data_IF_607459627399
#
_entry.id   IF_607459627399
#
_cell.length_a   1.000
_cell.length_b   1.000
_cell.length_c   1.000
_cell.angle_alpha   90.00
_cell.angle_beta   90.00
_cell.angle_gamma   90.00
#
_symmetry.space_group_name_H-M   'P 1'
#
loop_
_entity.id
_entity.type
_entity.pdbx_description
1 polymer ?
#
# COMPACT_ATOMS: atom_id res chain seq x y z
N UNK A 1 14.83 -2.02 -1.77
CA UNK A 1 13.97 -2.03 -2.77
C UNK A 1 13.61 -1.51 -4.16
N UNK A 2 13.69 -2.09 -5.34
CA UNK A 2 14.16 -1.52 -6.47
C UNK A 2 12.95 -1.33 -6.94
N UNK A 3 12.32 0.00 -6.77
CA UNK A 3 10.84 0.27 -7.22
C UNK A 3 11.24 0.23 -9.02
N UNK A 4 10.49 -0.02 -9.67
CA UNK A 4 10.08 -0.15 -10.71
C UNK A 4 8.49 0.67 -11.87
N UNK A 5 8.93 1.02 -12.79
CA UNK A 5 7.44 1.44 -13.43
C UNK A 5 6.32 0.06 -13.31
N UNK A 6 5.36 0.68 -13.09
CA UNK A 6 4.29 -0.49 -12.43
C UNK A 6 4.07 -0.98 -10.93
N UNK A 7 4.86 -0.78 -10.67
CA UNK A 7 5.20 -1.29 -9.01
C UNK A 7 3.82 -0.21 -8.18
N UNK A 8 3.33 -1.42 -7.72
CA UNK A 8 2.01 -0.86 -6.20
C UNK A 8 3.10 -0.57 -5.11
N UNK A 9 2.73 0.50 -5.08
CA UNK A 9 3.11 1.61 -3.79
C UNK A 9 2.25 2.09 -2.61
N UNK A 10 2.44 2.61 -1.49
CA UNK A 10 1.94 3.34 -0.68
C UNK A 10 2.45 4.07 -0.58
N UNK A 11 1.27 5.62 -0.46
CA UNK A 11 1.76 7.09 -0.62
C UNK A 11 1.03 8.04 0.54
N UNK A 12 1.63 8.68 1.12
CA UNK A 12 1.50 9.35 2.47
C UNK A 12 0.09 9.92 1.66
N UNK A 13 -0.98 10.20 2.48
CA UNK A 13 -2.21 10.90 2.59
C UNK A 13 -2.54 11.80 3.68
N UNK A 14 -2.82 12.80 3.60
CA UNK A 14 -3.07 13.91 4.69
C UNK A 14 -4.51 13.39 5.28
N UNK A 15 -5.47 12.65 4.56
CA UNK A 15 -7.03 13.13 4.81
C UNK A 15 -6.98 11.14 5.19
N UNK A 16 -6.36 10.52 4.55
CA UNK A 16 -6.62 8.68 4.67
C UNK A 16 -5.50 8.23 5.32
N UNK A 17 -4.22 9.16 5.90
CA UNK A 17 -3.17 8.39 6.31
C UNK A 17 -2.14 8.00 4.77
N UNK A 18 -2.50 7.02 4.65
CA UNK A 18 -2.12 6.26 3.19
C UNK A 18 -2.78 5.77 2.23
N UNK A 19 -2.83 6.18 1.37
CA UNK A 19 -3.34 5.86 -0.50
C UNK A 19 -2.63 4.95 -1.29
N UNK A 20 -3.21 4.02 -1.61
CA UNK A 20 -2.80 2.98 -2.69
C UNK A 20 -2.46 4.00 -4.21
N UNK A 21 -1.22 3.50 -4.87
CA UNK A 21 -0.61 4.45 -5.66
C UNK A 21 -0.01 2.93 -6.54
N UNK A 22 0.68 3.75 -8.36
CA UNK A 22 1.37 2.94 -8.65
C UNK A 22 1.88 3.59 -9.69
N UNK A 23 3.85 3.17 -9.19
CA UNK A 23 4.69 3.95 -10.50
C UNK A 23 4.35 4.23 -11.53
N UNK A 24 4.25 5.27 -12.21
CA UNK A 24 4.33 6.08 -13.52
C UNK A 24 5.64 5.78 -14.21
N UNK A 25 6.42 6.79 -13.79
CA UNK A 25 7.61 7.22 -13.92
C UNK A 25 8.35 7.74 -13.04
N UNK A 26 9.80 7.80 -13.49
CA UNK A 26 11.31 8.48 -12.23
C UNK A 26 11.35 9.42 -13.32
N UNK A 27 11.07 10.83 -12.39
CA UNK A 27 11.32 12.30 -12.80
C UNK A 27 12.75 12.61 -11.24
N UNK A 28 14.00 13.16 -12.25
CA UNK A 28 15.00 13.22 -11.76
C UNK A 28 15.54 12.03 -10.48
N UNK A 29 15.49 13.03 -9.47
CA UNK A 29 15.06 12.22 -8.00
C UNK A 29 14.40 12.11 -7.05
N UNK A 30 13.22 12.00 -8.17
CA UNK A 30 11.71 11.66 -7.22
C UNK A 30 10.83 10.67 -8.15
N UNK A 31 10.10 10.28 -7.44
CA UNK A 31 9.22 8.93 -8.70
C UNK A 31 7.71 9.99 -8.44
N UNK A 32 7.10 9.34 -10.10
CA UNK A 32 5.61 10.13 -10.08
C UNK A 32 4.78 9.12 -9.72
N UNK A 33 3.87 9.14 -8.96
CA UNK A 33 3.14 7.77 -8.44
C UNK A 33 1.72 8.47 -9.39
N UNK A 34 0.50 7.39 -9.88
CA UNK A 34 -0.28 7.07 -9.75
C UNK A 34 -1.01 6.87 -8.66
N UNK A 35 -2.41 7.68 -7.92
CA UNK A 35 -2.68 7.13 -6.66
C UNK A 35 -4.47 6.58 -7.07
N UNK A 36 -4.76 5.60 -6.85
CA UNK A 36 -6.35 5.10 -6.48
C UNK A 36 -7.26 5.61 -7.18
N UNK A 37 -7.30 7.07 -6.63
CA UNK A 37 -8.48 8.13 -6.65
C UNK A 37 -8.25 9.02 -8.45
N UNK A 38 -6.92 8.45 -8.57
CA UNK A 38 -6.54 9.52 -10.03
C UNK A 38 -5.64 10.27 -9.99
N UNK A 39 -5.38 11.01 -8.72
CA UNK A 39 -4.87 11.98 -8.62
C UNK A 39 -3.09 11.19 -9.02
N UNK A 40 -2.43 12.34 -9.45
CA UNK A 40 -0.87 11.95 -9.77
C UNK A 40 -0.12 12.97 -8.89
N UNK A 41 0.89 12.57 -8.58
CA UNK A 41 1.81 13.00 -7.36
C UNK A 41 2.89 12.59 -7.51
N UNK A 42 4.12 13.58 -7.01
CA UNK A 42 5.53 13.18 -7.22
C UNK A 42 5.75 13.35 -5.39
N UNK A 43 6.63 11.87 -5.24
CA UNK A 43 6.86 11.41 -4.05
C UNK A 43 8.41 11.62 -3.97
N UNK A 44 8.81 11.60 -3.26
CA UNK A 44 10.40 10.81 -2.81
C UNK A 44 10.68 9.00 -2.83
N UNK A 45 11.31 8.63 -3.23
CA UNK A 45 11.39 7.23 -3.81
C UNK A 45 11.66 6.30 -2.08
N UNK A 46 11.95 7.35 -0.96
CA UNK A 46 12.31 7.05 -0.03
C UNK A 46 11.07 7.22 1.16
N UNK A 47 9.83 8.01 0.96
CA UNK A 47 8.84 8.40 1.04
C UNK A 47 7.73 7.22 1.09
N UNK A 48 7.93 6.17 -0.40
CA UNK A 48 6.93 5.58 -0.61
C UNK A 48 7.24 3.94 0.08
N UNK A 49 6.49 3.28 0.38
CA UNK A 49 5.90 1.67 1.05
C UNK A 49 5.80 1.02 -0.27
N UNK A 50 6.54 -0.11 0.34
CA UNK A 50 5.97 -1.52 -1.25
C UNK A 50 4.31 -1.85 -0.68
N UNK A 51 3.84 -1.79 -1.86
CA UNK A 51 2.39 -2.52 -1.80
C UNK A 51 2.56 -4.51 -2.52
N UNK A 52 1.66 -4.93 -2.10
CA UNK A 52 1.67 -6.18 -2.74
C UNK A 52 0.71 -6.05 -3.98
N UNK A 53 1.11 -6.78 -4.62
CA UNK A 53 -0.19 -6.79 -5.52
C UNK A 53 -0.88 -7.76 -5.73
N UNK A 54 -0.55 -8.59 -4.97
CA UNK A 54 -2.20 -9.61 -4.59
C UNK A 54 -2.61 -9.59 -3.43
N UNK A 55 -2.88 -8.30 -2.97
CA UNK A 55 -3.38 -8.23 -1.76
C UNK A 55 -4.69 -7.57 -1.70
N UNK A 56 -5.13 -7.43 -3.40
CA UNK A 56 -6.61 -6.88 -3.38
C UNK A 56 -7.28 -8.20 -4.01
N UNK A 57 -6.35 -9.94 -4.26
CA UNK A 57 -7.31 -10.74 -4.75
C UNK A 57 -7.59 -11.54 -3.31
N UNK A 58 -7.04 -11.35 -2.42
CA UNK A 58 -7.53 -12.23 -1.06
C UNK A 58 -8.37 -11.42 -0.11
N UNK A 59 -9.04 -12.06 0.66
CA UNK A 59 -10.05 -11.29 1.77
C UNK A 59 -9.21 -10.45 2.54
N UNK A 60 -7.79 -10.67 2.66
CA UNK A 60 -7.11 -9.86 4.29
C UNK A 60 -6.58 -11.22 4.98
N UNK A 61 -5.79 -11.05 5.50
CA UNK A 61 -4.70 -12.33 6.24
C UNK A 61 -5.53 -12.27 7.48
N UNK A 62 -5.64 -13.37 8.37
CA UNK A 62 -6.15 -13.43 9.75
C UNK A 62 -4.86 -13.13 10.00
N UNK A 63 -3.75 -14.46 9.92
CA UNK A 63 -2.29 -13.86 10.81
C UNK A 63 -1.38 -12.71 10.23
N UNK A 64 -1.23 -11.44 10.89
CA UNK A 64 -0.61 -9.96 10.06
C UNK A 64 1.16 -10.25 9.76
N UNK A 65 1.70 -11.42 10.66
CA UNK A 65 2.88 -11.76 10.03
C UNK A 65 2.77 -12.88 8.75
N UNK A 66 1.92 -12.80 8.30
CA UNK A 66 2.19 -13.40 6.93
C UNK A 66 1.80 -12.96 5.40
N UNK A 67 1.90 -11.27 6.11
CA UNK A 67 1.84 -10.06 4.99
C UNK A 67 2.92 -10.03 4.52
N UNK A 68 3.42 -9.53 2.85
CA UNK A 68 4.26 -9.64 2.46
C UNK A 68 5.28 -8.62 2.60
N UNK A 69 4.36 -7.47 2.79
CA UNK A 69 4.93 -6.21 3.50
C UNK A 69 4.31 -5.56 4.73
N UNK A 70 5.11 -6.48 6.23
CA UNK A 70 4.71 -5.82 7.30
C UNK A 70 4.86 -4.69 7.82
N UNK A 71 4.03 -3.49 6.96
CA UNK A 71 4.51 -1.96 7.34
C UNK A 71 3.04 -1.36 7.48
N UNK A 72 3.24 0.08 7.96
CA UNK A 72 2.16 0.61 8.45
C UNK A 72 0.81 0.59 7.80
N UNK A 73 0.89 0.92 6.80
CA UNK A 73 0.07 1.04 5.14
C UNK A 73 -0.97 -0.60 4.97
N UNK A 74 -0.01 -1.60 4.84
CA UNK A 74 -0.03 -2.97 4.94
C UNK A 74 -1.33 -3.25 5.90
N UNK A 75 -1.00 -2.96 7.55
CA UNK A 75 -1.62 -3.10 8.74
C UNK A 75 -2.83 -2.75 8.69
N UNK A 76 -2.97 -1.45 8.11
CA UNK A 76 -4.21 -0.91 8.25
C UNK A 76 -4.80 -1.10 7.01
N UNK A 77 -4.71 -1.29 6.11
CA UNK A 77 -5.46 -1.84 4.70
C UNK A 77 -5.97 -3.40 4.63
N UNK A 78 -5.26 -4.17 5.75
CA UNK A 78 -5.27 -5.68 6.16
C UNK A 78 -6.80 -5.76 7.10
N UNK A 79 -6.72 -4.91 8.39
CA UNK A 79 -7.82 -4.47 8.93
C UNK A 79 -9.25 -4.10 8.59
N UNK A 80 -8.86 -2.82 7.54
CA UNK A 80 -10.00 -2.20 7.02
C UNK A 80 -11.08 -3.19 6.17
N UNK A 81 -10.07 -4.23 5.39
CA UNK A 81 -10.33 -5.20 4.51
C UNK A 81 -11.50 -6.24 5.13
N UNK A 82 -10.59 -6.91 6.29
CA UNK A 82 -10.96 -7.66 7.17
C UNK A 82 -12.51 -6.82 7.80
N UNK A 83 -12.53 -5.72 8.50
CA UNK A 83 -13.46 -4.90 8.89
C UNK A 83 -14.33 -5.15 8.23
N UNK A 84 -14.42 -5.23 6.88
CA UNK A 84 -15.47 -4.79 5.58
C UNK A 84 -16.50 -6.36 5.31
N UNK A 85 -15.72 -7.21 5.70
CA UNK A 85 -16.53 -8.74 5.54
C UNK A 85 -16.85 -9.19 6.80
N UNK A 86 -17.17 -8.34 8.02
CA UNK A 86 -16.76 -8.53 9.50
C UNK A 86 -16.19 -9.41 10.62
N UNK A 87 -15.21 -9.58 9.90
CA UNK A 87 -14.08 -10.38 10.25
C UNK A 87 -13.25 -9.73 11.48
N UNK A 88 -13.83 -9.37 12.45
CA UNK A 88 -13.30 -8.64 13.44
C UNK A 88 -12.17 -8.77 14.08
N UNK A 89 -11.66 -10.37 14.38
CA UNK A 89 -10.55 -10.70 14.91
C UNK A 89 -9.21 -10.56 14.18
N UNK A 90 -8.09 -10.39 13.91
CA UNK A 90 -6.75 -10.93 13.55
C UNK A 90 -5.75 -10.99 14.44
N UNK A 91 -4.90 -12.13 14.36
CA UNK A 91 -3.63 -12.79 15.02
C UNK A 91 -2.43 -11.88 14.65
N UNK A 92 -1.45 -11.83 15.46
CA UNK A 92 -0.17 -11.40 15.39
C UNK A 92 0.60 -12.54 15.99
N UNK A 93 1.12 -13.21 15.56
CA UNK A 93 1.76 -14.55 16.45
C UNK A 93 3.23 -14.58 15.74
#
# INVERSE_FOLDING_TARGET
MSLRKGSKVWVEDRDFAWVAAEVLDFVAKQVRVSTATGKKVLALPEKLLPRDADEDDHGGVDDMTKLTYLNEPGVLYNLQRRYSLNDIYVRCS
#
